data_IF_243006757352
#
_entry.id   IF_243006757352
#
_cell.length_a   1.000
_cell.length_b   1.000
_cell.length_c   1.000
_cell.angle_alpha   90.00
_cell.angle_beta   90.00
_cell.angle_gamma   90.00
#
_symmetry.space_group_name_H-M   'P 1'
#
loop_
_entity.id
_entity.type
_entity.pdbx_description
1 polymer ?
#
# COMPACT_ATOMS: atom_id res chain seq x y z
N UNK A 1 17.51 17.12 98.70
CA UNK A 1 17.36 18.41 97.47
C UNK A 1 18.24 17.59 95.68
N UNK A 2 19.56 17.35 95.86
CA UNK A 2 19.95 16.60 94.74
C UNK A 2 19.29 15.82 94.14
N UNK A 3 18.48 14.47 94.44
CA UNK A 3 17.82 13.64 93.92
C UNK A 3 16.63 13.53 93.21
N UNK A 4 16.14 14.96 93.84
CA UNK A 4 14.69 15.41 93.49
C UNK A 4 15.24 16.19 92.43
N UNK A 5 15.85 17.33 92.07
CA UNK A 5 16.39 17.75 90.68
C UNK A 5 16.85 16.38 89.72
N UNK A 6 17.35 16.09 90.16
CA UNK A 6 17.96 15.16 88.81
C UNK A 6 16.49 14.11 88.32
N UNK A 7 15.43 13.69 88.91
CA UNK A 7 14.14 12.80 88.31
C UNK A 7 13.03 14.12 88.02
N UNK A 8 13.42 15.26 88.14
CA UNK A 8 12.50 16.48 87.56
C UNK A 8 13.12 16.87 86.00
N UNK A 9 14.19 16.88 85.99
CA UNK A 9 15.27 16.86 84.80
C UNK A 9 15.33 15.97 83.90
N UNK A 10 15.54 14.65 84.59
CA UNK A 10 15.20 13.27 83.65
C UNK A 10 13.96 13.07 82.84
N UNK A 11 12.83 13.18 83.67
CA UNK A 11 11.17 13.33 82.65
C UNK A 11 11.13 14.43 82.51
N UNK A 12 11.40 15.11 82.43
CA UNK A 12 11.10 16.60 81.28
C UNK A 12 12.29 16.40 80.30
N UNK A 13 13.31 16.27 80.59
CA UNK A 13 13.96 15.87 79.24
C UNK A 13 13.60 14.29 78.10
N UNK A 14 13.17 13.33 79.18
CA UNK A 14 12.67 11.95 78.27
C UNK A 14 11.21 12.88 77.68
N UNK A 15 10.41 13.24 78.27
CA UNK A 15 9.22 14.15 77.07
C UNK A 15 9.53 14.86 76.25
N UNK A 16 10.47 15.63 76.59
CA UNK A 16 11.07 16.23 75.32
C UNK A 16 11.49 15.35 74.15
N UNK A 17 12.52 14.58 74.42
CA UNK A 17 12.89 13.55 73.81
C UNK A 17 11.38 12.99 72.61
N UNK A 18 10.26 12.28 73.64
CA UNK A 18 9.55 11.68 73.14
C UNK A 18 8.66 12.55 71.80
N UNK A 19 8.29 14.14 72.50
CA UNK A 19 8.20 14.86 71.58
C UNK A 19 8.52 15.18 70.20
N UNK A 20 10.05 15.29 70.30
CA UNK A 20 11.08 15.67 68.89
C UNK A 20 10.82 13.84 67.77
N UNK A 21 10.61 13.13 68.48
CA UNK A 21 10.32 12.00 67.93
C UNK A 21 9.69 11.46 67.21
N UNK A 22 7.96 12.14 68.06
CA UNK A 22 6.84 12.09 67.51
C UNK A 22 7.07 13.35 65.71
N UNK A 23 7.88 14.14 66.37
CA UNK A 23 7.69 15.29 65.43
C UNK A 23 9.00 15.02 63.42
N UNK A 24 9.69 14.16 64.05
CA UNK A 24 10.61 13.17 63.38
C UNK A 24 9.80 12.15 62.65
N UNK A 25 9.13 11.46 62.92
CA UNK A 25 8.11 11.04 62.63
C UNK A 25 6.98 11.52 61.80
N UNK A 26 6.47 12.32 62.17
CA UNK A 26 5.57 13.18 61.22
C UNK A 26 6.24 13.54 60.19
N UNK A 27 7.43 14.17 60.21
CA UNK A 27 8.35 14.34 58.93
C UNK A 27 8.50 13.56 57.86
N UNK A 28 8.74 12.28 58.39
CA UNK A 28 9.27 10.68 57.92
C UNK A 28 8.09 10.30 56.98
N UNK A 29 6.82 10.98 57.53
CA UNK A 29 5.29 9.90 56.95
C UNK A 29 5.07 11.01 55.73
N UNK A 30 5.06 12.07 56.19
CA UNK A 30 5.07 13.36 55.17
C UNK A 30 6.32 13.45 54.30
N UNK A 31 7.19 13.04 54.71
CA UNK A 31 8.28 12.96 53.39
C UNK A 31 8.14 11.80 52.73
N UNK A 32 8.07 10.81 53.30
CA UNK A 32 7.42 9.56 52.55
C UNK A 32 6.68 9.14 51.76
N UNK A 33 5.11 9.73 51.81
CA UNK A 33 3.59 10.24 51.49
C UNK A 33 4.28 11.35 50.03
N UNK A 34 4.57 12.61 50.28
CA UNK A 34 5.11 13.16 49.56
C UNK A 34 6.41 12.63 47.92
N UNK A 35 7.11 11.89 48.76
CA UNK A 35 8.03 10.95 47.43
C UNK A 35 7.21 9.77 47.11
N UNK A 36 6.10 9.29 47.58
CA UNK A 36 5.24 8.44 46.91
C UNK A 36 4.72 8.48 45.84
N UNK A 37 3.90 9.80 46.00
CA UNK A 37 3.08 10.78 45.09
C UNK A 37 3.80 11.29 44.09
N UNK A 38 4.75 12.01 44.06
CA UNK A 38 5.73 12.31 43.20
C UNK A 38 6.53 11.35 42.10
N UNK A 39 6.80 9.51 42.92
CA UNK A 39 7.02 8.31 42.28
C UNK A 39 6.30 8.37 40.97
N UNK A 40 4.77 8.34 41.80
CA UNK A 40 3.69 7.86 41.27
C UNK A 40 3.35 9.20 39.82
N UNK A 41 3.41 10.09 40.23
CA UNK A 41 3.68 11.15 38.83
C UNK A 41 4.30 11.07 38.19
N UNK A 42 5.80 10.53 38.27
CA UNK A 42 6.98 10.52 37.67
C UNK A 42 6.84 9.25 36.83
N UNK A 43 5.96 8.15 37.39
CA UNK A 43 5.89 7.16 36.94
C UNK A 43 4.67 6.77 35.69
N UNK A 44 3.81 7.74 35.78
CA UNK A 44 2.26 8.00 34.82
C UNK A 44 2.66 8.78 33.86
N UNK A 45 3.83 10.42 34.31
CA UNK A 45 4.49 11.12 33.17
C UNK A 45 5.22 10.12 32.36
N UNK A 46 6.16 9.46 32.81
CA UNK A 46 6.93 8.41 31.93
C UNK A 46 6.24 7.62 30.93
N UNK A 47 5.28 6.78 31.80
CA UNK A 47 4.76 6.03 30.47
C UNK A 47 3.32 6.49 29.90
N UNK A 48 2.95 8.16 30.08
CA UNK A 48 2.20 8.81 28.78
C UNK A 48 3.52 8.87 27.67
N UNK A 49 4.85 9.27 28.46
CA UNK A 49 5.73 9.44 27.06
C UNK A 49 6.31 8.40 26.23
N UNK A 50 6.04 7.11 27.19
CA UNK A 50 6.74 5.79 26.09
C UNK A 50 5.29 5.60 25.61
N UNK A 51 3.78 5.66 25.63
CA UNK A 51 2.54 5.52 25.06
C UNK A 51 2.96 6.43 23.92
N UNK A 52 3.06 7.74 24.32
CA UNK A 52 3.28 8.70 22.75
C UNK A 52 4.55 7.92 22.23
N UNK A 53 5.51 7.73 22.33
CA UNK A 53 6.24 7.50 21.36
C UNK A 53 6.15 6.19 20.50
N UNK A 54 5.41 5.75 21.24
CA UNK A 54 5.15 4.04 19.94
C UNK A 54 4.12 4.39 19.33
N UNK A 55 3.34 5.77 19.74
CA UNK A 55 1.72 6.22 19.04
C UNK A 55 2.41 7.13 17.81
N UNK A 56 3.45 7.72 17.84
CA UNK A 56 3.92 8.17 16.70
C UNK A 56 4.75 7.33 16.09
N UNK A 57 5.54 6.45 16.29
CA UNK A 57 5.85 5.69 15.49
C UNK A 57 5.14 4.74 14.45
N UNK A 58 3.85 4.37 15.39
CA UNK A 58 3.07 3.66 14.39
C UNK A 58 2.07 4.68 13.30
N UNK A 59 2.10 5.28 13.74
CA UNK A 59 1.04 6.42 12.82
C UNK A 59 2.43 7.24 11.52
N UNK A 60 4.18 7.23 11.89
CA UNK A 60 4.58 7.39 10.64
C UNK A 60 4.87 5.99 9.79
N UNK A 61 4.69 4.60 10.77
CA UNK A 61 4.66 3.55 10.12
C UNK A 61 3.32 3.21 8.95
N UNK A 62 2.32 4.08 9.18
CA UNK A 62 1.24 4.07 8.71
C UNK A 62 0.78 4.86 7.58
N UNK A 63 1.76 6.10 7.55
CA UNK A 63 2.25 7.37 6.82
C UNK A 63 2.59 6.59 5.58
N UNK A 64 3.80 5.64 5.94
CA UNK A 64 4.75 5.05 5.15
C UNK A 64 3.75 3.77 3.94
N UNK A 65 3.60 3.23 5.02
CA UNK A 65 2.12 2.47 4.30
C UNK A 65 1.52 2.56 3.31
N UNK A 66 0.92 3.59 3.72
CA UNK A 66 -0.22 4.50 2.95
C UNK A 66 0.11 5.40 1.67
N UNK A 67 1.79 5.44 1.78
CA UNK A 67 2.40 6.46 0.46
C UNK A 67 2.72 5.27 -0.13
N UNK A 68 3.51 4.42 0.29
CA UNK A 68 3.85 3.16 -0.67
C UNK A 68 2.53 2.66 -1.70
N UNK A 69 1.41 2.28 -0.64
CA UNK A 69 0.40 2.01 -1.52
C UNK A 69 -0.31 2.84 -2.46
N UNK A 70 -0.03 4.36 -2.55
CA UNK A 70 -0.77 4.77 -3.25
C UNK A 70 0.39 5.06 -4.55
N UNK A 71 2.09 4.81 -4.20
CA UNK A 71 2.78 4.61 -5.18
C UNK A 71 2.65 3.30 -6.18
N UNK A 72 2.31 2.15 -5.66
CA UNK A 72 1.83 0.97 -6.21
C UNK A 72 0.56 1.25 -6.85
N UNK A 73 -0.04 1.53 -6.46
CA UNK A 73 -1.56 2.02 -7.09
C UNK A 73 -0.94 2.97 -8.45
N UNK A 74 -0.13 4.03 -8.30
CA UNK A 74 0.34 5.07 -9.23
C UNK A 74 0.61 4.07 -10.78
N UNK A 75 1.88 3.01 -10.07
CA UNK A 75 2.37 2.27 -10.87
C UNK A 75 1.64 1.24 -11.98
N UNK A 76 0.39 0.95 -11.04
CA UNK A 76 -0.32 0.24 -11.70
C UNK A 76 -1.17 0.49 -12.67
N UNK A 77 -1.61 2.21 -12.66
CA UNK A 77 -2.87 2.98 -12.92
C UNK A 77 -1.61 3.20 -14.56
N UNK A 78 -0.55 3.78 -14.54
CA UNK A 78 0.27 3.29 -15.56
C UNK A 78 0.12 2.61 -16.40
N UNK A 79 1.01 1.63 -16.11
CA UNK A 79 1.01 0.49 -16.56
C UNK A 79 -0.19 -0.68 -17.05
N UNK A 80 -1.37 -0.40 -16.74
CA UNK A 80 -2.86 -0.26 -17.38
C UNK A 80 -3.28 0.09 -18.26
N UNK A 81 -2.85 1.28 -18.39
CA UNK A 81 -3.41 2.34 -19.17
C UNK A 81 -2.55 2.14 -20.55
N UNK A 82 -1.30 2.02 -20.35
CA UNK A 82 -0.25 2.12 -21.41
C UNK A 82 -0.69 0.56 -22.16
N UNK A 83 -0.87 -0.69 -21.57
CA UNK A 83 -1.22 -1.84 -21.84
C UNK A 83 -2.59 -1.85 -22.82
N UNK A 84 -3.31 -0.97 -22.30
CA UNK A 84 -4.55 -0.89 -22.95
C UNK A 84 -4.29 -0.16 -24.18
N UNK A 85 -3.90 0.82 -24.12
CA UNK A 85 -3.82 1.02 -25.56
C UNK A 85 -2.38 0.61 -26.58
N UNK A 86 -1.64 0.16 -26.42
CA UNK A 86 -0.50 -0.41 -27.08
C UNK A 86 -1.04 -2.28 -27.19
N UNK A 87 -2.42 -2.88 -26.79
CA UNK A 87 -2.70 -4.07 -27.07
C UNK A 87 -3.39 -4.34 -28.25
N UNK A 88 -2.67 -5.54 -28.85
CA UNK A 88 -3.36 -5.97 -30.44
C UNK A 88 -4.82 -6.22 -30.28
N UNK A 89 -5.27 -7.11 -29.09
CA UNK A 89 -6.17 -7.61 -28.79
C UNK A 89 -6.86 -7.29 -28.16
N UNK A 90 -8.39 -7.51 -27.76
CA UNK A 90 -9.40 -7.32 -26.59
C UNK A 90 -8.68 -7.95 -25.48
N UNK A 91 -8.41 -8.98 -25.67
CA UNK A 91 -8.07 -10.15 -24.78
C UNK A 91 -6.97 -9.82 -23.89
N UNK A 92 -5.91 -8.71 -24.92
CA UNK A 92 -4.81 -8.40 -23.77
C UNK A 92 -5.19 -6.85 -23.58
N UNK A 93 -6.03 -6.28 -24.07
CA UNK A 93 -6.38 -4.70 -23.72
C UNK A 93 -7.11 -5.03 -22.41
N UNK A 94 -7.73 -6.12 -22.01
CA UNK A 94 -8.36 -6.40 -20.68
C UNK A 94 -7.40 -7.03 -19.45
N UNK A 95 -6.50 -7.44 -20.02
CA UNK A 95 -5.45 -8.69 -19.66
C UNK A 95 -5.59 -10.23 -19.04
N UNK A 96 -6.16 -10.68 -19.69
CA UNK A 96 -7.01 -11.85 -19.37
C UNK A 96 -6.35 -13.03 -20.29
N UNK A 97 -6.08 -14.30 -20.53
CA UNK A 97 -5.94 -15.07 -21.31
C UNK A 97 -6.77 -15.63 -22.19
N UNK A 98 -7.02 -15.82 -24.06
CA UNK A 98 -8.07 -16.19 -24.40
C UNK A 98 -8.91 -17.36 -24.07
N UNK A 99 -8.46 -18.24 -23.43
CA UNK A 99 -9.14 -19.06 -22.20
C UNK A 99 -10.02 -18.63 -21.12
N UNK A 100 -9.80 -17.06 -20.89
CA UNK A 100 -10.39 -16.96 -19.78
C UNK A 100 -12.14 -16.97 -19.41
N UNK A 101 -12.29 -17.27 -18.12
CA UNK A 101 -13.63 -17.81 -18.22
C UNK A 101 -14.29 -16.27 -17.98
N UNK A 102 -15.84 -16.62 -18.02
CA UNK A 102 -16.71 -15.11 -18.23
C UNK A 102 -16.33 -14.32 -16.57
N UNK A 103 -16.36 -15.23 -15.47
CA UNK A 103 -16.29 -14.64 -14.36
C UNK A 103 -14.68 -14.08 -14.05
N UNK A 104 -13.83 -14.12 -14.84
CA UNK A 104 -12.43 -13.69 -14.99
C UNK A 104 -12.57 -12.62 -15.68
N UNK A 105 -13.14 -13.06 -16.68
CA UNK A 105 -13.47 -11.37 -17.71
C UNK A 105 -14.33 -10.28 -17.05
N UNK A 106 -15.15 -10.91 -16.23
CA UNK A 106 -15.93 -9.33 -15.35
C UNK A 106 -14.88 -8.98 -14.12
N UNK A 107 -14.04 -9.73 -13.80
CA UNK A 107 -12.69 -9.39 -12.65
C UNK A 107 -11.60 -8.24 -13.47
N UNK A 108 -11.54 -9.02 -14.34
CA UNK A 108 -10.43 -8.00 -15.26
C UNK A 108 -11.14 -6.67 -15.41
N UNK A 109 -12.33 -7.01 -16.07
CA UNK A 109 -13.31 -5.25 -16.58
C UNK A 109 -13.37 -4.33 -15.49
N UNK A 110 -13.49 -4.83 -14.12
CA UNK A 110 -13.97 -4.16 -12.94
C UNK A 110 -12.68 -3.40 -12.50
N UNK A 111 -11.57 -4.27 -12.63
CA UNK A 111 -10.18 -3.92 -12.08
C UNK A 111 -9.75 -3.22 -13.60
N UNK A 112 -9.89 -3.56 -14.69
CA UNK A 112 -8.99 -2.60 -15.62
C UNK A 112 -9.72 -1.15 -15.64
N UNK A 113 -11.21 -0.88 -15.38
CA UNK A 113 -11.93 0.51 -15.52
C UNK A 113 -11.71 0.97 -14.34
N UNK A 114 -11.46 0.90 -12.97
CA UNK A 114 -10.72 1.49 -11.52
C UNK A 114 -9.30 2.13 -11.95
N UNK A 115 -8.66 1.31 -13.17
CA UNK A 115 -6.86 1.99 -13.06
C UNK A 115 -7.19 3.01 -14.58
N UNK A 116 -7.95 2.86 -15.18
CA UNK A 116 -7.91 3.77 -16.43
C UNK A 116 -8.80 4.52 -16.19
N UNK A 117 -9.75 4.99 -15.13
CA UNK A 117 -11.23 6.17 -15.02
C UNK A 117 -10.19 7.43 -15.10
N UNK A 118 -10.89 8.71 -15.77
CA UNK A 118 -10.20 9.65 -16.38
C UNK A 118 -10.72 10.44 -14.92
N UNK A 119 -10.86 10.44 -13.57
CA UNK A 119 -11.09 11.11 -12.57
C UNK A 119 -9.39 10.92 -11.75
N UNK A 120 -9.36 9.62 -11.66
CA UNK A 120 -7.92 9.12 -10.55
C UNK A 120 -6.74 8.79 -11.42
N UNK A 121 -7.40 8.84 -12.33
CA UNK A 121 -6.04 8.63 -13.37
C UNK A 121 -5.76 9.66 -14.15
N UNK A 122 -4.64 11.09 -14.03
CA UNK A 122 -4.20 12.10 -14.31
C UNK A 122 -3.25 11.87 -15.94
N UNK A 123 -3.67 11.07 -16.41
CA UNK A 123 -3.12 10.47 -17.60
C UNK A 123 -3.62 10.95 -18.93
N UNK A 124 -3.45 11.66 -19.88
CA UNK A 124 -3.72 12.41 -20.91
C UNK A 124 -4.74 11.35 -21.73
N UNK A 125 -4.01 10.04 -22.00
CA UNK A 125 -4.29 8.53 -22.42
C UNK A 125 -5.08 8.07 -21.84
N UNK A 126 -5.49 8.21 -20.26
CA UNK A 126 -6.55 7.53 -19.23
C UNK A 126 -7.98 7.57 -20.65
N UNK A 127 -8.18 8.61 -20.74
CA UNK A 127 -9.99 8.39 -21.38
C UNK A 127 -9.37 7.72 -22.50
N UNK A 128 -8.84 7.37 -23.85
CA UNK A 128 -8.31 6.59 -25.04
C UNK A 128 -8.15 5.40 -24.13
N UNK A 129 -7.26 4.64 -23.64
CA UNK A 129 -7.71 3.81 -22.37
C UNK A 129 -8.73 3.09 -21.82
N UNK A 130 -9.72 3.55 -21.15
CA UNK A 130 -11.00 3.66 -21.17
C UNK A 130 -11.75 3.66 -21.79
N UNK A 131 -11.83 3.86 -22.74
CA UNK A 131 -12.73 3.75 -23.78
C UNK A 131 -12.39 2.07 -24.56
N UNK A 132 -10.90 1.89 -24.76
CA UNK A 132 -10.69 0.73 -25.74
C UNK A 132 -11.23 -0.42 -24.45
N UNK A 133 -10.80 0.14 -22.93
CA UNK A 133 -11.08 -1.38 -21.89
C UNK A 133 -12.98 -1.31 -21.97
N UNK A 134 -13.63 -0.71 -22.19
CA UNK A 134 -15.31 -0.44 -22.43
C UNK A 134 -15.63 -1.43 -23.42
N UNK A 135 -14.88 -0.75 -24.71
CA UNK A 135 -15.07 -1.86 -25.84
C UNK A 135 -14.31 -3.29 -25.79
N UNK A 136 -13.29 -3.86 -25.29
CA UNK A 136 -13.04 -4.95 -25.38
C UNK A 136 -14.26 -5.36 -23.90
N UNK A 137 -14.15 -4.94 -23.24
CA UNK A 137 -15.12 -5.45 -21.98
C UNK A 137 -16.74 -5.92 -22.48
N UNK A 138 -17.08 -5.04 -23.75
CA UNK A 138 -18.38 -5.19 -24.06
C UNK A 138 -18.56 -6.70 -25.49
N UNK A 139 -18.11 -6.50 -25.99
CA UNK A 139 -17.57 -7.94 -26.63
C UNK A 139 -16.78 -9.02 -26.19
N UNK A 140 -16.46 -9.07 -24.87
CA UNK A 140 -15.79 -10.09 -24.60
C UNK A 140 -16.42 -10.54 -23.58
N UNK A 141 -17.63 -9.78 -23.16
CA UNK A 141 -18.80 -10.09 -21.78
C UNK A 141 -20.21 -11.10 -22.95
N UNK A 142 -20.09 -10.86 -24.24
CA UNK A 142 -21.11 -11.27 -24.57
C UNK A 142 -20.98 -12.63 -25.42
N UNK A 143 -21.41 -13.92 -25.38
CA UNK A 143 -20.88 -14.82 -26.20
C UNK A 143 -21.13 -14.64 -27.16
N UNK A 144 -21.91 -14.45 -27.77
CA UNK A 144 -22.22 -14.55 -29.38
C UNK A 144 -21.26 -13.44 -30.05
N UNK A 145 -21.02 -12.55 -29.82
CA UNK A 145 -19.90 -11.30 -29.93
C UNK A 145 -18.84 -11.85 -29.78
N UNK A 146 -18.26 -12.48 -28.48
CA UNK A 146 -16.90 -13.08 -28.48
C UNK A 146 -17.01 -14.19 -29.29
N UNK A 147 -17.53 -14.93 -29.90
CA UNK A 147 -17.47 -16.11 -30.64
C UNK A 147 -17.06 -15.38 -32.18
N UNK A 148 -17.81 -14.43 -32.51
CA UNK A 148 -17.80 -13.37 -33.76
C UNK A 148 -16.71 -13.36 -34.12
N UNK A 149 -15.96 -12.38 -32.88
CA UNK A 149 -14.54 -11.86 -32.34
C UNK A 149 -13.20 -12.55 -32.88
N UNK A 150 -13.70 -14.25 -32.06
CA UNK A 150 -12.61 -14.97 -32.17
C UNK A 150 -13.10 -15.93 -33.64
N UNK A 151 -13.85 -15.73 -34.48
CA UNK A 151 -13.39 -16.62 -35.65
C UNK A 151 -13.13 -14.99 -36.60
N UNK A 152 -13.25 -13.62 -36.09
CA UNK A 152 -12.54 -12.90 -37.08
C UNK A 152 -11.17 -12.99 -36.95
N UNK A 153 -10.82 -12.55 -35.61
CA UNK A 153 -9.21 -13.03 -35.20
C UNK A 153 -8.67 -14.74 -36.01
N UNK A 154 -9.16 -15.55 -36.23
CA UNK A 154 -8.69 -16.52 -37.27
C UNK A 154 -8.64 -15.87 -38.29
N UNK A 155 -9.64 -15.67 -39.06
CA UNK A 155 -9.64 -15.17 -40.47
C UNK A 155 -8.61 -14.08 -40.79
N UNK A 156 -8.45 -13.26 -40.03
CA UNK A 156 -7.62 -12.37 -40.16
C UNK A 156 -6.02 -12.43 -40.03
N UNK A 157 -5.87 -13.78 -39.25
CA UNK A 157 -4.49 -14.31 -39.38
C UNK A 157 -4.27 -15.02 -40.68
N UNK A 158 -5.25 -15.84 -41.06
CA UNK A 158 -4.77 -16.40 -42.46
C UNK A 158 -4.85 -15.74 -43.61
N UNK A 159 -5.60 -14.02 -43.99
CA UNK A 159 -5.75 -13.20 -44.68
C UNK A 159 -3.91 -12.61 -44.69
N UNK A 160 -3.14 -12.23 -43.51
CA UNK A 160 -2.36 -11.53 -43.30
C UNK A 160 -0.87 -12.72 -43.70
N UNK A 161 -1.13 -13.82 -43.58
CA UNK A 161 -0.11 -15.14 -44.25
C UNK A 161 -0.16 -14.85 -45.06
N UNK A 162 -1.60 -14.94 -46.23
CA UNK A 162 -1.39 -15.04 -47.36
C UNK A 162 -1.17 -13.83 -48.19
N UNK A 163 -1.29 -12.97 -47.85
CA UNK A 163 -0.62 -11.23 -48.62
C UNK A 163 0.58 -11.40 -48.16
N UNK A 164 1.52 -11.78 -46.97
CA UNK A 164 2.89 -12.04 -46.78
C UNK A 164 3.73 -12.92 -47.80
N UNK A 165 2.76 -14.18 -48.21
CA UNK A 165 3.41 -15.04 -48.86
C UNK A 165 3.05 -14.77 -50.49
N UNK A 166 2.33 -13.66 -50.47
CA UNK A 166 1.99 -13.03 -52.22
C UNK A 166 2.84 -12.16 -52.45
N UNK A 167 2.90 -11.45 -51.50
CA UNK A 167 4.03 -10.28 -51.37
C UNK A 167 5.50 -10.89 -51.16
N UNK A 168 6.05 -11.81 -50.95
CA UNK A 168 7.24 -12.54 -51.24
C UNK A 168 7.29 -13.33 -52.78
N UNK A 169 6.15 -13.95 -53.10
CA UNK A 169 6.44 -14.68 -54.29
C UNK A 169 6.56 -13.34 -55.31
N UNK A 170 5.84 -12.31 -55.37
CA UNK A 170 5.50 -11.10 -56.41
C UNK A 170 7.81 -10.46 -56.19
N UNK A 171 7.93 -10.48 -55.07
CA UNK A 171 9.43 -9.78 -55.15
C UNK A 171 10.39 -10.59 -55.37
N UNK A 172 10.32 -12.04 -55.59
CA UNK A 172 10.94 -13.37 -56.44
C UNK A 172 10.63 -13.37 -57.44
N UNK A 173 9.61 -13.08 -58.58
CA UNK A 173 9.28 -12.43 -59.67
C UNK A 173 9.56 -11.43 -60.21
N UNK A 174 9.76 -10.30 -59.81
CA UNK A 174 10.18 -9.03 -60.05
C UNK A 174 11.73 -8.83 -59.99
N UNK A 175 12.41 -9.89 -60.00
CA UNK A 175 13.67 -10.07 -60.25
C UNK A 175 14.72 -9.64 -58.72
N UNK A 176 14.06 -9.08 -57.93
CA UNK A 176 14.79 -8.97 -56.17
C UNK A 176 14.95 -10.42 -56.00
N UNK A 177 15.63 -10.82 -56.03
CA UNK A 177 15.89 -12.87 -55.43
C UNK A 177 16.48 -12.25 -54.53
N UNK A 178 16.05 -12.66 -53.46
CA UNK A 178 16.44 -13.05 -51.96
C UNK A 178 17.86 -13.58 -52.13
N UNK A 179 19.08 -13.21 -52.08
CA UNK A 179 20.21 -13.52 -51.74
C UNK A 179 20.80 -13.88 -50.12
N UNK A 180 20.54 -15.21 -49.53
CA UNK A 180 21.09 -15.15 -48.50
C UNK A 180 22.19 -14.93 -48.17
N UNK A 181 23.48 -15.03 -49.31
CA UNK A 181 24.94 -14.54 -48.70
C UNK A 181 25.05 -13.12 -48.79
N UNK A 182 24.07 -12.22 -48.87
CA UNK A 182 24.29 -11.11 -48.23
C UNK A 182 24.42 -10.38 -46.97
N UNK A 183 24.26 -11.18 -46.04
CA UNK A 183 23.97 -11.10 -44.44
C UNK A 183 25.50 -11.28 -43.63
N UNK A 184 26.65 -11.63 -44.77
CA UNK A 184 27.47 -11.98 -43.92
C UNK A 184 28.84 -11.17 -44.69
N UNK A 185 28.40 -10.16 -44.60
CA UNK A 185 29.48 -8.81 -45.14
C UNK A 185 29.81 -8.02 -43.96
#
# INVERSE_FOLDING_TARGET
CVALCAVILGTTFAQFTEHEDRLLGLDHMLTQSLTSAKVSEASTILANHSRQAVRKDFNFQQQIKQSLRKFKEKRTQKHITKRALHAKDMYATLGVPRLASPEQIQIAKRKAMRFTHPDKNKDPEATKAFTRVGDAAITLTDPEERAKYDRELVQSKQTKSHIQWEKVSISEKNGRRWNPLRMFK
#
